data_IF_326991073858
#
_entry.id   IF_326991073858
#
_cell.length_a   1.000
_cell.length_b   1.000
_cell.length_c   1.000
_cell.angle_alpha   90.00
_cell.angle_beta   90.00
_cell.angle_gamma   90.00
#
_symmetry.space_group_name_H-M   'P 1'
#
loop_
_entity.id
_entity.type
_entity.pdbx_description
1 polymer ?
#
# COMPACT_ATOMS: atom_id res chain seq x y z
N UNK A 1 22.58 5.28 45.21
CA UNK A 1 22.10 6.77 45.17
C UNK A 1 22.60 7.22 43.76
N UNK A 2 22.02 6.70 42.66
CA UNK A 2 22.60 7.31 41.38
C UNK A 2 22.76 8.70 41.26
N UNK A 3 23.86 9.11 41.14
CA UNK A 3 24.18 11.29 41.12
C UNK A 3 24.38 11.37 39.55
N UNK A 4 24.04 10.53 38.52
CA UNK A 4 23.95 11.12 37.19
C UNK A 4 22.64 10.56 36.37
N UNK A 5 21.32 11.21 36.81
CA UNK A 5 20.42 11.12 35.72
C UNK A 5 20.78 12.51 34.71
N UNK A 6 21.51 12.07 33.77
CA UNK A 6 21.96 12.80 32.43
C UNK A 6 20.56 13.47 32.32
N UNK A 7 20.14 14.37 32.07
CA UNK A 7 18.86 15.00 32.00
C UNK A 7 18.22 14.22 30.83
N UNK A 8 17.28 13.89 30.80
CA UNK A 8 16.05 13.19 30.05
C UNK A 8 15.28 14.00 28.89
N UNK A 9 15.77 15.66 29.51
CA UNK A 9 15.33 16.79 28.67
C UNK A 9 16.61 17.16 27.83
N UNK A 10 17.89 17.06 28.15
CA UNK A 10 19.05 17.04 27.05
C UNK A 10 18.79 15.92 26.17
N UNK A 11 18.81 14.68 26.32
CA UNK A 11 18.09 13.63 24.86
C UNK A 11 17.39 13.76 24.43
N UNK A 12 16.38 14.32 24.74
CA UNK A 12 15.12 14.92 24.13
C UNK A 12 15.49 16.08 23.42
N UNK A 13 15.77 16.86 23.87
CA UNK A 13 16.72 18.12 23.35
C UNK A 13 17.64 17.73 21.81
N UNK A 14 18.32 16.74 21.84
CA UNK A 14 19.25 16.48 20.93
C UNK A 14 18.58 15.57 19.76
N UNK A 15 17.16 14.91 20.21
CA UNK A 15 16.68 14.00 19.20
C UNK A 15 15.76 14.95 18.35
N UNK A 16 15.26 16.13 19.27
CA UNK A 16 14.33 17.18 18.32
C UNK A 16 15.36 18.18 17.53
N UNK A 17 16.67 18.40 18.26
CA UNK A 17 17.60 18.90 17.15
C UNK A 17 18.34 18.20 15.77
N UNK A 18 18.49 16.67 16.27
CA UNK A 18 18.99 16.16 14.84
C UNK A 18 18.25 14.89 14.38
N UNK A 19 16.74 15.54 14.55
CA UNK A 19 15.65 14.38 13.47
C UNK A 19 15.24 13.07 13.90
N UNK A 20 15.97 13.13 15.25
CA UNK A 20 15.37 11.50 16.06
C UNK A 20 14.99 10.24 15.15
N UNK A 21 16.23 10.53 13.83
CA UNK A 21 16.50 9.32 13.33
C UNK A 21 18.09 8.75 12.40
N UNK A 22 18.43 7.46 12.50
CA UNK A 22 19.55 7.38 12.69
C UNK A 22 19.54 6.55 10.94
N UNK A 23 20.29 6.44 9.78
CA UNK A 23 20.35 5.54 8.86
C UNK A 23 21.49 4.78 8.72
N UNK A 24 21.48 3.38 8.33
CA UNK A 24 22.79 2.33 8.03
C UNK A 24 22.55 0.86 8.04
N UNK A 25 23.16 0.12 7.97
CA UNK A 25 23.05 -1.09 7.91
C UNK A 25 22.40 -1.93 8.81
N UNK A 26 21.70 -3.08 9.05
CA UNK A 26 21.20 -3.77 10.38
C UNK A 26 22.28 -3.92 11.02
N UNK A 27 23.46 -4.37 10.78
CA UNK A 27 24.60 -4.15 11.40
C UNK A 27 25.29 -2.99 12.85
N UNK A 28 24.72 -2.15 11.31
CA UNK A 28 25.31 -0.56 12.61
C UNK A 28 23.75 -0.63 13.20
N UNK A 29 22.73 -0.69 13.19
CA UNK A 29 21.92 -1.05 13.72
C UNK A 29 21.93 -1.83 15.23
N UNK A 30 22.40 -3.12 14.81
CA UNK A 30 22.68 -4.10 16.16
C UNK A 30 23.69 -3.39 16.90
N UNK A 31 24.63 -2.92 16.20
CA UNK A 31 25.70 -2.54 16.92
C UNK A 31 25.78 -1.04 18.02
N UNK A 32 24.78 -0.85 17.65
CA UNK A 32 24.61 0.62 19.04
C UNK A 32 24.12 0.46 19.96
N UNK A 33 24.78 1.41 20.96
CA UNK A 33 24.58 0.62 22.50
C UNK A 33 24.62 2.67 23.46
N UNK A 34 24.20 2.18 24.49
CA UNK A 34 24.53 3.24 25.12
C UNK A 34 23.93 4.38 25.30
N UNK A 35 24.78 5.20 24.73
CA UNK A 35 24.08 7.18 24.53
C UNK A 35 23.90 7.08 23.04
N UNK A 36 23.92 6.09 22.20
CA UNK A 36 23.79 5.86 20.56
C UNK A 36 22.26 5.34 20.69
N UNK A 37 21.60 4.76 21.70
CA UNK A 37 20.73 4.01 21.14
C UNK A 37 19.30 4.93 22.92
N UNK A 38 17.95 5.46 22.51
CA UNK A 38 17.32 5.94 23.33
C UNK A 38 15.57 5.22 22.66
N UNK A 39 14.74 5.68 23.58
CA UNK A 39 13.30 5.31 22.82
C UNK A 39 12.88 6.09 22.63
N UNK A 40 12.02 5.44 20.96
CA UNK A 40 11.55 6.64 19.96
C UNK A 40 12.41 6.93 19.29
N UNK A 41 13.77 6.48 18.52
CA UNK A 41 14.94 5.92 17.96
C UNK A 41 14.49 5.27 16.94
N UNK A 42 14.05 6.42 15.34
CA UNK A 42 13.94 5.54 14.73
C UNK A 42 15.46 5.15 13.73
N UNK A 43 15.41 4.23 12.86
CA UNK A 43 16.30 3.48 12.65
C UNK A 43 16.37 2.63 10.98
N UNK A 44 17.08 3.29 9.99
CA UNK A 44 15.97 3.41 8.35
C UNK A 44 17.60 1.93 7.79
N UNK A 45 17.37 0.98 7.94
CA UNK A 45 18.43 -0.03 7.74
C UNK A 45 18.40 0.27 6.05
N UNK A 46 19.54 0.82 5.36
CA UNK A 46 19.85 0.21 4.07
C UNK A 46 20.63 -0.64 3.24
N UNK A 47 20.12 -1.90 4.10
CA UNK A 47 20.38 -3.17 3.26
C UNK A 47 19.21 -4.07 2.70
N UNK A 48 18.56 -3.74 4.08
CA UNK A 48 16.80 -4.65 4.10
C UNK A 48 15.85 -3.49 3.66
N UNK A 49 16.33 -2.48 3.90
CA UNK A 49 14.91 -1.56 3.32
C UNK A 49 13.96 -1.25 4.63
N UNK A 50 14.35 -1.97 5.90
CA UNK A 50 13.42 -1.65 6.92
C UNK A 50 13.55 -0.64 7.83
N UNK A 51 12.27 0.17 8.01
CA UNK A 51 12.17 1.20 9.55
C UNK A 51 12.18 -0.07 10.48
N UNK A 52 13.35 1.02 11.75
CA UNK A 52 12.80 0.35 13.25
C UNK A 52 12.94 1.39 13.94
N UNK A 53 12.15 0.91 15.15
CA UNK A 53 11.73 2.26 16.36
C UNK A 53 12.60 1.32 17.74
N UNK A 54 13.10 1.86 18.16
CA UNK A 54 13.48 1.27 19.75
C UNK A 54 12.65 1.86 20.72
N UNK A 55 12.02 0.73 21.20
CA UNK A 55 11.21 0.92 22.91
C UNK A 55 11.76 0.35 23.78
N UNK A 56 11.31 0.68 24.93
CA UNK A 56 12.21 -0.22 26.34
C UNK A 56 12.37 -2.07 26.40
N UNK A 57 11.82 -2.27 25.16
CA UNK A 57 12.16 -3.41 25.59
C UNK A 57 12.83 -4.15 23.71
N UNK A 58 13.67 -2.70 23.64
CA UNK A 58 14.72 -3.35 22.03
C UNK A 58 14.26 -2.77 20.98
N UNK A 59 14.71 -3.04 19.55
CA UNK A 59 14.53 -2.96 18.28
C UNK A 59 13.03 -3.16 17.90
N UNK A 60 12.24 -2.53 17.55
CA UNK A 60 10.35 -3.38 17.27
C UNK A 60 10.88 -3.05 15.66
N UNK A 61 10.65 -3.66 14.70
CA UNK A 61 10.69 -3.49 13.75
C UNK A 61 8.83 -2.26 13.20
N UNK A 62 9.35 -1.33 12.58
CA UNK A 62 8.17 -0.28 12.53
C UNK A 62 7.19 -0.53 11.29
N UNK A 63 6.28 -1.27 11.78
CA UNK A 63 5.19 -1.82 10.76
C UNK A 63 4.91 -0.86 9.58
N UNK A 64 4.64 -1.55 8.98
CA UNK A 64 4.43 -1.48 7.36
C UNK A 64 3.73 0.11 7.31
N UNK A 65 3.74 0.91 7.11
CA UNK A 65 3.41 2.42 7.22
C UNK A 65 2.36 2.47 6.18
N UNK A 66 1.03 2.41 6.36
CA UNK A 66 -0.40 2.61 5.64
C UNK A 66 -0.31 4.04 4.96
N UNK A 67 0.19 4.10 4.22
CA UNK A 67 0.00 5.67 3.37
C UNK A 67 -1.22 5.90 3.17
N UNK A 68 -2.20 4.98 2.22
CA UNK A 68 -3.48 5.88 2.34
C UNK A 68 -4.71 4.30 2.07
N UNK A 69 -5.77 4.36 2.08
CA UNK A 69 -6.39 3.52 1.47
C UNK A 69 -7.65 4.33 0.27
N UNK A 70 -8.12 3.79 -0.79
CA UNK A 70 -9.35 3.73 -1.45
C UNK A 70 -10.40 2.95 -1.48
N UNK A 71 -11.51 3.35 -1.05
CA UNK A 71 -13.14 1.83 -1.07
C UNK A 71 -14.07 2.92 -1.97
N UNK A 72 -14.62 1.28 -2.64
CA UNK A 72 -15.50 1.94 -3.64
C UNK A 72 -17.06 1.99 -2.41
N UNK A 73 -17.79 2.81 -2.90
CA UNK A 73 -18.78 3.50 -1.77
C UNK A 73 -19.87 2.91 -2.39
N UNK A 74 -20.36 2.30 -3.60
CA UNK A 74 -21.18 2.28 -4.57
C UNK A 74 -21.09 1.26 -5.94
N UNK A 75 -21.89 0.02 -6.39
CA UNK A 75 -21.43 -0.15 -7.32
C UNK A 75 -20.98 0.22 -8.47
N UNK A 76 -19.89 0.00 -9.19
CA UNK A 76 -19.90 0.77 -10.84
C UNK A 76 -20.32 -0.65 -12.17
N UNK A 77 -21.16 0.41 -12.60
CA UNK A 77 -21.44 -0.50 -13.77
C UNK A 77 -20.43 -0.06 -15.59
N UNK A 78 -20.03 -0.96 -15.42
CA UNK A 78 -18.67 -0.72 -16.81
C UNK A 78 -19.80 -0.12 -17.86
N UNK A 79 -20.19 0.65 -18.66
CA UNK A 79 -20.89 1.62 -19.68
C UNK A 79 -19.97 0.98 -20.57
N UNK A 80 -18.85 1.08 -20.96
CA UNK A 80 -17.91 0.97 -22.36
C UNK A 80 -17.19 0.10 -22.12
N UNK A 81 -17.14 -1.24 -23.51
CA UNK A 81 -16.30 -2.27 -23.62
C UNK A 81 -14.75 -1.58 -23.64
N UNK A 82 -13.61 -2.79 -23.39
CA UNK A 82 -11.91 -2.61 -23.60
C UNK A 82 -12.22 -1.40 -23.60
N UNK A 83 -12.13 -0.58 -22.50
CA UNK A 83 -12.15 1.17 -21.76
C UNK A 83 -11.70 0.85 -20.61
N UNK A 84 -10.59 1.12 -20.02
CA UNK A 84 -10.11 1.37 -18.95
C UNK A 84 -10.98 2.46 -17.81
N UNK A 85 -11.75 2.05 -17.09
CA UNK A 85 -12.39 3.32 -15.79
C UNK A 85 -11.80 2.98 -14.58
N UNK A 86 -11.68 4.30 -14.11
CA UNK A 86 -10.86 4.14 -12.85
C UNK A 86 -11.86 3.52 -12.09
N UNK A 87 -11.56 2.88 -10.86
CA UNK A 87 -12.55 2.43 -10.19
C UNK A 87 -12.20 2.87 -8.84
N UNK A 88 -10.91 3.08 -8.49
CA UNK A 88 -10.46 3.52 -6.90
C UNK A 88 -9.14 4.57 -7.60
N UNK A 89 -8.96 5.34 -6.64
CA UNK A 89 -7.95 7.03 -6.98
C UNK A 89 -8.11 7.06 -5.64
N UNK A 90 -6.66 7.08 -5.61
CA UNK A 90 -6.09 7.35 -3.78
C UNK A 90 -4.35 8.36 -4.17
N UNK A 91 -4.68 9.26 -3.49
CA UNK A 91 -3.14 10.40 -3.49
C UNK A 91 -2.27 10.12 -1.91
N UNK A 92 -1.64 9.73 -1.94
CA UNK A 92 -0.30 9.56 -1.22
C UNK A 92 0.73 10.42 -0.89
N UNK A 93 1.36 10.71 -0.14
CA UNK A 93 2.72 10.80 0.08
C UNK A 93 3.46 9.75 0.54
N UNK A 94 5.14 9.31 -0.21
CA UNK A 94 5.68 8.16 -0.15
C UNK A 94 6.66 9.15 0.50
N UNK A 95 7.47 8.43 0.91
CA UNK A 95 9.20 8.85 2.28
C UNK A 95 10.16 8.94 0.49
N UNK A 96 9.34 7.51 0.05
CA UNK A 96 10.87 6.78 -1.23
C UNK A 96 11.24 5.55 -0.35
N UNK A 97 11.14 4.75 -1.50
CA UNK A 97 11.71 3.24 -1.74
C UNK A 97 11.17 2.24 -1.77
N UNK A 98 10.29 0.75 -1.04
CA UNK A 98 9.79 0.07 -1.80
C UNK A 98 7.99 0.38 -0.91
N UNK A 99 7.18 0.85 -1.75
CA UNK A 99 5.77 0.55 -1.52
C UNK A 99 5.02 -0.65 -2.33
N UNK A 100 3.60 -1.38 -1.12
CA UNK A 100 3.14 -2.27 -1.61
C UNK A 100 2.14 -1.66 -1.72
N UNK A 101 1.10 -1.70 -3.20
CA UNK A 101 -0.32 -1.88 -3.10
C UNK A 101 -1.18 -3.15 -2.88
N UNK A 102 -1.78 -3.54 -2.31
CA UNK A 102 -2.63 -4.25 -1.99
C UNK A 102 -4.36 -4.14 -2.50
N UNK A 103 -4.86 -4.63 -3.12
CA UNK A 103 -6.11 -4.33 -3.74
C UNK A 103 -6.88 -6.10 -3.49
N UNK A 104 -8.39 -5.73 -3.89
CA UNK A 104 -9.25 -7.16 -3.76
C UNK A 104 -10.74 -5.93 -4.15
N UNK A 105 -10.77 -6.35 -5.27
CA UNK A 105 -12.11 -6.37 -5.81
C UNK A 105 -13.41 -7.33 -6.10
N UNK A 106 -14.66 -7.21 -5.95
CA UNK A 106 -15.96 -8.35 -5.88
C UNK A 106 -16.69 -7.85 -7.36
N UNK A 107 -16.54 -8.54 -8.49
CA UNK A 107 -17.02 -8.74 -10.13
C UNK A 107 -18.35 -9.39 -9.96
N UNK A 108 -19.36 -8.69 -10.54
CA UNK A 108 -20.07 -9.89 -11.09
C UNK A 108 -20.70 -9.36 -12.81
N UNK A 109 -20.90 -10.41 -13.35
CA UNK A 109 -21.43 -10.69 -14.47
C UNK A 109 -23.08 -10.38 -14.20
N UNK A 110 -23.68 -9.25 -15.00
CA UNK A 110 -25.05 -8.62 -14.67
C UNK A 110 -26.00 -9.45 -15.17
N UNK A 111 -26.43 -11.25 -15.68
CA UNK A 111 -26.56 -11.42 -16.43
C UNK A 111 -27.15 -10.96 -17.70
N UNK A 112 -25.49 -11.19 -18.62
CA UNK A 112 -25.66 -10.37 -19.85
C UNK A 112 -25.66 -11.31 -20.87
N UNK A 113 -26.59 -12.56 -20.35
CA UNK A 113 -27.14 -13.45 -21.27
C UNK A 113 -25.86 -14.46 -21.97
N UNK A 114 -23.99 -13.81 -21.59
CA UNK A 114 -23.15 -14.62 -22.07
C UNK A 114 -22.15 -14.96 -21.49
N UNK A 115 -21.13 -15.59 -21.08
CA UNK A 115 -19.79 -15.39 -20.31
C UNK A 115 -19.05 -14.26 -20.64
N UNK A 116 -18.66 -13.19 -19.61
CA UNK A 116 -18.03 -12.12 -19.76
C UNK A 116 -16.15 -12.61 -19.13
N UNK A 117 -15.56 -11.02 -19.06
CA UNK A 117 -14.34 -11.17 -18.64
C UNK A 117 -14.12 -9.68 -18.44
N UNK A 118 -13.54 -9.41 -17.15
CA UNK A 118 -13.13 -8.52 -16.82
C UNK A 118 -11.52 -8.41 -16.64
N UNK A 119 -10.94 -6.94 -16.87
CA UNK A 119 -9.54 -7.38 -16.77
C UNK A 119 -9.40 -6.02 -15.90
N UNK A 120 -8.40 -6.33 -14.69
CA UNK A 120 -7.57 -5.13 -13.80
C UNK A 120 -6.46 -5.11 -13.43
N UNK A 121 -5.63 -3.47 -13.53
CA UNK A 121 -4.63 -3.12 -13.68
C UNK A 121 -4.56 -2.14 -12.38
N UNK A 122 -2.99 -1.89 -11.84
CA UNK A 122 -2.74 -0.86 -10.56
C UNK A 122 -1.81 -0.04 -11.76
N UNK A 123 -1.89 1.12 -11.23
CA UNK A 123 -0.92 2.72 -12.00
C UNK A 123 -0.74 3.45 -10.70
N UNK A 124 0.53 3.54 -10.94
CA UNK A 124 0.96 4.93 -10.18
C UNK A 124 1.40 6.17 -10.54
N UNK A 125 0.71 7.29 -11.07
CA UNK A 125 1.27 8.30 -11.52
C UNK A 125 0.84 8.21 -13.48
N UNK A 126 0.13 7.21 -13.37
CA UNK A 126 0.03 6.83 -14.89
C UNK A 126 0.51 6.01 -15.37
N UNK A 127 1.41 5.36 -15.02
CA UNK A 127 2.40 4.19 -15.56
C UNK A 127 1.78 3.09 -14.74
N UNK A 128 1.24 2.05 -15.29
CA UNK A 128 0.97 0.87 -15.38
C UNK A 128 1.88 0.00 -14.26
N UNK A 129 1.67 -0.45 -13.25
CA UNK A 129 2.63 -1.13 -12.37
C UNK A 129 2.65 -2.38 -12.36
N UNK A 130 1.76 -2.94 -12.38
CA UNK A 130 1.24 -4.40 -12.21
C UNK A 130 0.89 -4.85 -13.49
N UNK A 131 1.20 -6.52 -13.92
CA UNK A 131 0.36 -7.22 -14.83
C UNK A 131 -1.31 -7.04 -14.86
N UNK A 132 -1.89 -7.48 -16.10
CA UNK A 132 -2.99 -7.08 -15.98
C UNK A 132 -3.71 -8.34 -15.54
N UNK A 133 -4.20 -8.45 -14.74
CA UNK A 133 -4.84 -9.76 -14.02
C UNK A 133 -6.52 -9.38 -14.79
N UNK A 134 -6.60 -10.76 -15.62
CA UNK A 134 -7.87 -11.43 -16.14
C UNK A 134 -8.73 -12.22 -14.99
N UNK A 135 -10.04 -11.71 -14.75
CA UNK A 135 -11.14 -12.05 -14.41
C UNK A 135 -12.15 -12.84 -15.21
N UNK A 136 -12.25 -14.28 -14.87
CA UNK A 136 -13.03 -14.49 -16.02
C UNK A 136 -14.77 -14.76 -15.11
N UNK A 137 -15.55 -14.59 -15.98
CA UNK A 137 -16.71 -14.35 -15.29
C UNK A 137 -18.09 -14.69 -15.92
N UNK A 138 -18.21 -16.46 -15.58
CA UNK A 138 -18.87 -17.25 -16.47
C UNK A 138 -20.60 -16.79 -16.18
N UNK A 139 -21.24 -16.80 -17.25
CA UNK A 139 -22.86 -16.97 -17.20
C UNK A 139 -23.54 -18.44 -16.50
N UNK A 140 -24.14 -17.64 -15.31
CA UNK A 140 -25.18 -18.93 -14.72
C UNK A 140 -26.87 -18.07 -15.18
N UNK A 141 -27.43 -18.63 -15.64
CA UNK A 141 -28.61 -18.01 -16.09
C UNK A 141 -29.66 -18.31 -14.86
N UNK A 142 -30.51 -16.91 -15.00
CA UNK A 142 -31.11 -16.45 -13.43
C UNK A 142 -30.24 -16.45 -12.43
N UNK A 143 -28.61 -16.24 -12.10
CA UNK A 143 -28.09 -15.67 -11.42
C UNK A 143 -27.40 -14.81 -11.45
N UNK A 144 -26.70 -14.10 -10.70
CA UNK A 144 -25.80 -13.09 -10.75
C UNK A 144 -25.23 -13.47 -9.59
N UNK A 145 -24.01 -14.22 -9.88
CA UNK A 145 -22.45 -14.38 -9.38
C UNK A 145 -21.71 -13.39 -8.88
N UNK A 146 -20.91 -13.20 -7.80
CA UNK A 146 -19.60 -12.51 -7.86
C UNK A 146 -18.25 -13.19 -7.81
N UNK A 147 -17.78 -12.65 -8.13
CA UNK A 147 -15.87 -13.03 -8.19
C UNK A 147 -15.17 -12.64 -7.73
N UNK A 148 -13.91 -13.00 -6.65
CA UNK A 148 -12.94 -12.30 -5.99
C UNK A 148 -11.99 -11.48 -7.42
N UNK A 149 -11.55 -10.69 -7.35
CA UNK A 149 -10.05 -10.58 -7.90
C UNK A 149 -9.37 -9.71 -6.70
N UNK A 150 -7.96 -10.01 -7.21
CA UNK A 150 -7.17 -8.86 -5.77
C UNK A 150 -5.43 -9.69 -6.19
N UNK A 151 -4.62 -8.39 -5.80
CA UNK A 151 -3.22 -8.99 -6.24
C UNK A 151 -2.29 -8.03 -5.30
N UNK A 152 -1.01 -8.05 -4.96
CA UNK A 152 -0.79 -7.71 -4.20
C UNK A 152 0.96 -7.10 -4.90
N UNK A 153 1.20 -6.45 -4.77
CA UNK A 153 2.43 -5.40 -6.02
C UNK A 153 3.14 -4.79 -5.37
N UNK A 154 4.67 -4.88 -5.37
CA UNK A 154 5.39 -4.03 -4.76
C UNK A 154 6.28 -3.41 -6.10
N UNK A 155 6.58 -1.56 -5.86
CA UNK A 155 6.94 -1.17 -6.58
C UNK A 155 8.35 0.17 -5.69
N UNK A 156 9.32 0.35 -6.27
CA UNK A 156 9.93 1.46 -5.92
C UNK A 156 9.50 2.56 -6.39
N UNK A 157 8.83 3.37 -5.29
CA UNK A 157 8.56 4.78 -5.52
C UNK A 157 9.49 5.73 -5.04
N UNK A 158 9.39 7.11 -5.53
CA UNK A 158 10.50 8.22 -5.67
C UNK A 158 9.76 8.71 -4.18
N UNK A 159 10.11 9.52 -3.39
CA UNK A 159 9.82 10.15 -2.30
C UNK A 159 9.19 11.49 -2.75
N UNK A 160 8.05 11.56 -2.22
CA UNK A 160 6.59 12.40 -3.04
C UNK A 160 5.62 12.31 -2.96
N UNK A 161 4.60 12.93 -3.63
CA UNK A 161 2.92 12.82 -3.86
C UNK A 161 2.82 11.84 -4.48
N UNK A 162 2.19 10.81 -4.46
CA UNK A 162 1.86 9.87 -6.14
C UNK A 162 -0.07 9.68 -5.79
N UNK A 163 -0.58 9.27 -6.94
CA UNK A 163 -1.67 9.23 -7.26
C UNK A 163 -1.75 7.69 -7.85
N UNK A 164 -2.48 6.58 -7.36
CA UNK A 164 -2.32 5.52 -7.39
C UNK A 164 -4.21 5.17 -7.48
N UNK A 165 -4.51 4.42 -8.21
CA UNK A 165 -5.54 4.04 -9.08
C UNK A 165 -5.42 2.64 -9.59
N UNK A 166 -6.68 2.06 -9.05
CA UNK A 166 -7.66 0.85 -9.58
C UNK A 166 -8.12 1.35 -10.50
N UNK A 167 -7.96 0.03 -12.10
CA UNK A 167 -8.65 0.76 -13.44
C UNK A 167 -9.43 -0.98 -13.49
N UNK A 168 -10.42 -1.03 -14.37
CA UNK A 168 -10.69 -1.88 -14.72
C UNK A 168 -11.45 -1.78 -16.19
N UNK A 169 -10.91 -2.97 -17.29
CA UNK A 169 -12.28 -2.65 -18.67
C UNK A 169 -13.07 -3.61 -18.58
N UNK A 170 -13.76 -4.49 -19.72
CA UNK A 170 -15.10 -5.25 -19.46
C UNK A 170 -14.23 -5.64 -20.62
N UNK A 171 -15.01 -6.73 -21.34
CA UNK A 171 -14.89 -7.24 -22.70
C UNK A 171 -16.69 -6.80 -23.12
N UNK A 172 -17.46 -6.71 -22.74
CA UNK A 172 -18.76 -6.00 -22.83
C UNK A 172 -19.26 -5.04 -22.12
N UNK A 173 -20.02 -3.60 -23.04
CA UNK A 173 -20.26 -2.54 -21.96
C UNK A 173 -21.65 -3.16 -21.42
N UNK A 174 -21.42 -2.51 -19.79
CA UNK A 174 -23.09 -2.85 -19.06
C UNK A 174 -23.47 -4.27 -18.65
N UNK A 175 -22.57 -4.82 -19.01
CA UNK A 175 -22.44 -6.39 -18.73
C UNK A 175 -21.90 -7.16 -17.54
N UNK A 176 -20.89 -6.03 -17.03
CA UNK A 176 -19.70 -6.01 -15.69
C UNK A 176 -20.51 -4.85 -14.80
N UNK A 177 -20.12 -5.69 -13.38
CA UNK A 177 -20.39 -4.28 -12.30
C UNK A 177 -19.32 -4.81 -11.67
N UNK A 178 -18.89 -3.89 -11.08
CA UNK A 178 -17.78 -3.84 -10.04
C UNK A 178 -18.66 -3.36 -8.40
N UNK A 179 -18.77 -4.56 -7.91
CA UNK A 179 -19.69 -4.33 -6.32
C UNK A 179 -18.83 -3.76 -5.29
N UNK A 180 -17.76 -4.11 -5.21
CA UNK A 180 -17.17 -3.76 -3.83
C UNK A 180 -15.62 -3.59 -4.18
N UNK A 181 -14.51 -2.91 -3.85
CA UNK A 181 -13.30 -2.55 -4.29
C UNK A 181 -12.63 -1.42 -3.27
N UNK A 182 -11.21 -2.52 -2.70
CA UNK A 182 -10.51 -1.75 -1.82
C UNK A 182 -8.87 -1.72 -2.41
N UNK A 183 -8.15 -0.54 -2.24
CA UNK A 183 -6.94 -0.52 -2.63
C UNK A 183 -6.45 0.02 -1.64
N UNK A 184 -5.07 -0.68 -1.03
CA UNK A 184 -4.49 -0.14 0.34
C UNK A 184 -3.21 0.22 -0.19
N UNK A 185 -2.40 0.91 0.19
CA UNK A 185 -0.83 1.55 -0.43
C UNK A 185 -0.26 1.41 1.29
N UNK A 186 0.93 0.77 1.28
CA UNK A 186 1.91 0.93 2.32
C UNK A 186 3.49 0.71 1.74
N UNK A 187 4.01 1.87 2.62
CA UNK A 187 5.75 1.67 3.04
C UNK A 187 5.83 0.44 3.61
N UNK A 188 7.39 -0.43 3.16
CA UNK A 188 7.42 -1.80 3.53
C UNK A 188 9.12 -1.59 4.61
#
# INVERSE_FOLDING_TARGET
MPAQAADLSEVSNYAAGVGNRKTGTSTTRTGLTGADVWDGLEFYETDTGATWEHGSSGWARKRITRLGRARLTSPLVLSVASTWTDVLSVTVTSTGGLTLADWRAYVSNQNSGSRQIAQFRVLCDGTQVDDTLNNDLPWISGATSQYAAGFEHELSTAAGSHVWKLQVQCSSASAISVNNAVLILSEV
#
